data_IF_861491644271
#
_entry.id   IF_861491644271
#
_cell.length_a   1.000
_cell.length_b   1.000
_cell.length_c   1.000
_cell.angle_alpha   90.00
_cell.angle_beta   90.00
_cell.angle_gamma   90.00
#
_symmetry.space_group_name_H-M   'P 1'
#
loop_
_entity.id
_entity.type
_entity.pdbx_description
1 polymer ?
#
# COMPACT_ATOMS: atom_id res chain seq x y z
N UNK A 1 -7.73 6.91 -3.22
CA UNK A 1 -7.22 6.79 -2.08
C UNK A 1 -7.25 5.61 -2.23
N UNK A 2 -6.39 4.58 -0.75
CA UNK A 2 -6.49 3.46 -0.43
C UNK A 2 -5.93 3.83 1.56
N UNK A 3 -6.67 2.84 2.09
CA UNK A 3 -6.07 2.26 3.54
C UNK A 3 -5.77 1.51 3.80
N UNK A 4 -4.78 0.79 4.04
CA UNK A 4 -4.56 -0.92 4.65
C UNK A 4 -4.92 -1.06 6.29
N UNK A 5 -5.66 -1.93 6.45
CA UNK A 5 -5.94 -2.05 8.01
C UNK A 5 -5.61 -3.82 8.21
N UNK A 6 -4.74 -4.00 9.61
CA UNK A 6 -4.20 -5.16 10.23
C UNK A 6 -5.03 -5.39 11.25
N UNK A 7 -5.61 -6.16 11.90
CA UNK A 7 -6.27 -6.63 13.46
C UNK A 7 -6.73 -5.29 13.45
N UNK A 8 -7.78 -4.63 12.91
CA UNK A 8 -8.48 -3.45 13.51
C UNK A 8 -7.50 -2.23 13.55
N UNK A 9 -6.43 -2.10 13.24
CA UNK A 9 -4.98 -0.86 13.10
C UNK A 9 -5.17 -0.39 11.51
N UNK A 10 -5.02 0.90 11.41
CA UNK A 10 -4.76 1.39 10.23
C UNK A 10 -3.18 1.26 10.39
N UNK A 11 -2.37 0.51 9.20
CA UNK A 11 -1.29 0.34 8.82
C UNK A 11 -0.63 0.95 7.66
N UNK A 12 -1.30 1.30 6.96
CA UNK A 12 -0.84 2.34 5.81
C UNK A 12 -2.19 3.12 5.00
N UNK A 13 -1.68 4.61 4.30
CA UNK A 13 -2.75 5.03 3.99
C UNK A 13 -1.62 5.15 2.55
N UNK A 14 -2.32 5.36 1.62
CA UNK A 14 -1.71 5.68 -0.15
C UNK A 14 -2.24 6.21 -1.19
N UNK A 15 -2.20 7.20 -1.85
CA UNK A 15 -2.70 7.40 -3.25
C UNK A 15 -2.43 6.82 -4.08
N UNK A 16 -2.91 6.49 -5.54
CA UNK A 16 -2.68 6.73 -7.01
C UNK A 16 -3.08 7.80 -7.61
N UNK A 17 -3.01 7.56 -8.66
CA UNK A 17 -3.48 8.73 -10.38
C UNK A 17 -2.58 9.50 -10.34
N UNK A 18 -1.01 9.27 -10.27
CA UNK A 18 0.23 10.03 -10.81
C UNK A 18 0.79 9.60 -11.88
N UNK A 19 0.20 10.33 -13.26
CA UNK A 19 0.68 9.44 -14.09
C UNK A 19 0.48 8.30 -14.51
N UNK A 20 0.60 6.71 -14.78
CA UNK A 20 0.64 6.06 -14.96
C UNK A 20 0.25 4.78 -13.70
N UNK A 21 0.43 5.24 -12.67
CA UNK A 21 0.17 4.77 -11.28
C UNK A 21 -1.30 4.71 -10.95
N UNK A 22 -1.97 4.01 -11.35
CA UNK A 22 -3.51 4.07 -11.24
C UNK A 22 -3.78 3.11 -9.98
N UNK A 23 -4.90 3.37 -9.25
CA UNK A 23 -5.25 2.53 -8.08
C UNK A 23 -5.56 0.89 -8.42
N UNK A 24 -5.47 0.36 -9.01
CA UNK A 24 -5.81 -0.38 -9.55
C UNK A 24 -4.00 -1.14 -9.83
N UNK A 25 -2.64 -0.38 -10.53
CA UNK A 25 -1.76 -0.61 -10.52
C UNK A 25 -0.93 -0.67 -9.23
N UNK A 26 -1.07 0.46 -8.40
CA UNK A 26 -1.18 0.36 -7.11
C UNK A 26 -1.13 -1.05 -5.92
N UNK A 27 -2.45 -1.03 -5.77
CA UNK A 27 -3.07 -2.19 -5.00
C UNK A 27 -2.55 -3.18 -6.05
N UNK A 28 -2.79 -3.78 -7.01
CA UNK A 28 -2.23 -4.96 -7.84
C UNK A 28 -0.82 -5.04 -7.64
N UNK A 29 0.21 -4.06 -7.39
CA UNK A 29 1.40 -4.96 -6.97
C UNK A 29 1.09 -4.87 -5.47
N UNK A 30 0.81 -4.99 -4.63
CA UNK A 30 0.68 -5.38 -3.24
C UNK A 30 0.23 -7.08 -3.32
N UNK A 31 -0.25 -7.77 -4.65
CA UNK A 31 -0.79 -9.42 -4.85
C UNK A 31 -0.27 -9.96 -5.54
N UNK A 32 -0.22 -9.37 -7.23
CA UNK A 32 0.47 -9.44 -8.07
C UNK A 32 1.69 -9.22 -8.49
N UNK A 33 2.61 -10.72 -7.88
CA UNK A 33 4.23 -10.58 -8.38
C UNK A 33 4.35 -11.67 -8.37
N UNK A 34 5.01 -12.46 -9.28
CA UNK A 34 5.79 -13.99 -8.95
C UNK A 34 7.22 -13.47 -8.52
N UNK A 35 7.62 -14.41 -7.71
CA UNK A 35 9.00 -15.19 -6.78
C UNK A 35 10.21 -15.47 -8.06
N UNK A 36 9.66 -15.80 -9.41
CA UNK A 36 10.61 -16.26 -10.67
C UNK A 36 9.25 -15.08 -11.46
N UNK A 37 10.67 -14.40 -11.43
CA UNK A 37 10.62 -13.17 -12.92
C UNK A 37 10.92 -12.09 -12.76
N UNK A 38 11.32 -11.06 -13.78
CA UNK A 38 12.34 -9.65 -13.68
C UNK A 38 10.92 -8.76 -13.39
N UNK A 39 10.21 -9.54 -12.44
CA UNK A 39 8.87 -8.35 -12.47
C UNK A 39 9.20 -7.90 -11.02
N UNK A 40 9.82 -6.98 -10.85
CA UNK A 40 10.56 -5.73 -9.62
C UNK A 40 9.27 -5.33 -8.77
N UNK A 41 9.33 -5.60 -8.11
CA UNK A 41 8.22 -5.07 -7.33
C UNK A 41 8.50 -3.90 -6.66
N UNK A 42 7.55 -3.05 -6.70
CA UNK A 42 7.60 -1.45 -6.72
C UNK A 42 6.82 -0.91 -5.53
N UNK A 43 5.95 -1.92 -4.85
CA UNK A 43 5.21 -1.04 -3.71
C UNK A 43 6.07 0.23 -2.31
N UNK A 44 5.78 0.77 -2.09
CA UNK A 44 7.13 1.60 -1.18
C UNK A 44 6.64 0.65 0.29
N UNK A 45 5.65 0.29 0.63
CA UNK A 45 4.82 -0.22 1.80
C UNK A 45 6.04 -1.23 2.11
N UNK A 46 5.73 -2.49 0.76
CA UNK A 46 6.45 -3.48 0.57
C UNK A 46 8.11 -3.47 0.95
N UNK A 47 8.59 -2.32 0.16
CA UNK A 47 9.95 -2.13 0.12
C UNK A 47 10.39 -2.04 1.82
N UNK A 48 9.40 -1.32 2.47
CA UNK A 48 9.99 -0.58 3.81
C UNK A 48 9.82 -1.55 4.61
N UNK A 49 8.85 -2.61 4.56
CA UNK A 49 8.67 -3.70 5.55
C UNK A 49 9.80 -4.64 5.49
N UNK A 50 10.44 -4.97 4.01
CA UNK A 50 11.25 -6.14 3.81
C UNK A 50 12.84 -4.84 4.23
N UNK A 51 13.33 -3.70 3.92
CA UNK A 51 14.22 -3.56 4.05
C UNK A 51 14.63 -2.27 5.12
N UNK A 52 13.26 -1.28 5.34
CA UNK A 52 13.68 -0.33 6.37
C UNK A 52 13.39 -1.02 7.50
N UNK A 53 12.36 -1.58 7.95
CA UNK A 53 11.55 -2.20 9.19
C UNK A 53 12.04 -3.40 9.48
N UNK A 54 12.15 -3.95 8.36
CA UNK A 54 12.96 -5.67 8.36
C UNK A 54 11.85 -6.89 9.00
N UNK A 55 10.69 -6.46 8.68
CA UNK A 55 9.32 -7.30 9.77
C UNK A 55 9.18 -8.72 8.83
N UNK A 56 9.64 -8.71 7.81
CA UNK A 56 9.50 -9.62 7.11
C UNK A 56 10.56 -9.85 6.29
N UNK A 57 11.20 -11.62 5.98
CA UNK A 57 12.36 -11.87 5.97
C UNK A 57 12.08 -12.58 4.48
N UNK A 58 10.94 -12.41 3.92
CA UNK A 58 10.77 -12.73 2.52
C UNK A 58 9.74 -11.90 1.87
N UNK A 59 9.75 -11.86 0.46
CA UNK A 59 8.84 -11.13 0.10
C UNK A 59 7.30 -12.48 -0.04
N UNK A 60 7.23 -13.24 0.07
CA UNK A 60 5.98 -14.31 0.56
C UNK A 60 5.21 -13.93 1.47
N UNK A 61 6.39 -14.30 3.01
CA UNK A 61 6.03 -13.66 3.89
C UNK A 61 4.67 -11.85 3.89
N UNK A 62 5.86 -11.26 3.16
CA UNK A 62 4.78 -9.84 3.35
C UNK A 62 3.71 -9.90 2.10
N UNK A 63 3.21 -10.96 1.44
CA UNK A 63 2.11 -11.35 0.53
C UNK A 63 0.95 -11.79 1.43
N UNK A 64 1.71 -13.14 1.85
CA UNK A 64 0.66 -13.21 3.39
C UNK A 64 0.21 -12.75 4.06
N UNK A 65 0.98 -11.19 4.84
CA UNK A 65 0.50 -10.15 5.44
C UNK A 65 -1.06 -9.38 4.78
N UNK A 66 -0.76 -9.24 3.74
CA UNK A 66 -1.61 -8.20 2.48
C UNK A 66 -3.03 -8.85 2.62
N UNK A 67 -2.32 -10.43 2.73
CA UNK A 67 -4.02 -11.38 2.51
C UNK A 67 -4.79 -11.36 3.43
N UNK A 68 -4.17 -11.17 5.04
CA UNK A 68 -4.56 -11.14 6.04
C UNK A 68 -5.37 -9.87 6.55
N UNK A 69 -5.11 -8.62 5.49
CA UNK A 69 -5.39 -7.18 5.53
C UNK A 69 -6.76 -6.86 5.18
N UNK A 70 -7.19 -6.19 5.31
CA UNK A 70 -8.56 -5.26 5.17
C UNK A 70 -7.86 -3.89 4.15
N UNK A 71 -8.39 -3.78 3.25
CA UNK A 71 -8.66 -2.90 1.98
C UNK A 71 -9.56 -2.39 2.00
N UNK A 72 -9.78 -0.80 2.06
CA UNK A 72 -10.55 0.27 1.79
C UNK A 72 -10.27 1.36 0.77
N UNK A 73 -10.84 1.48 -0.12
CA UNK A 73 -10.65 2.28 -1.55
C UNK A 73 -11.57 3.89 -1.24
N UNK A 74 -11.08 5.01 -1.37
CA UNK A 74 -12.33 5.90 -1.72
C UNK A 74 -11.53 6.68 -2.84
N UNK A 75 -12.64 6.82 -3.77
CA UNK A 75 -12.59 7.73 -5.18
C UNK A 75 -12.57 9.07 -4.95
N UNK A 76 -11.96 9.49 -5.54
CA UNK A 76 -11.22 11.16 -5.40
C UNK A 76 -11.52 12.16 -7.18
N UNK A 77 -12.33 12.68 -7.65
CA UNK A 77 -12.26 13.73 -8.60
C UNK A 77 -10.97 13.62 -9.25
N UNK A 78 -10.30 14.55 -8.52
CA UNK A 78 -8.92 15.53 -8.66
C UNK A 78 -7.55 14.14 -8.14
N UNK A 79 -6.42 14.63 -9.00
CA UNK A 79 -5.59 13.83 -8.02
C UNK A 79 -4.85 15.46 -7.14
N UNK A 80 -5.27 16.19 -7.05
CA UNK A 80 -5.09 16.97 -5.45
C UNK A 80 -5.75 16.95 -4.34
N UNK A 81 -7.39 16.39 -5.12
CA UNK A 81 -7.84 15.68 -4.06
C UNK A 81 -7.34 14.93 -3.27
N UNK A 82 -7.11 13.57 -3.75
CA UNK A 82 -6.06 12.65 -3.23
C UNK A 82 -5.04 12.87 -2.39
N UNK A 83 -4.41 13.76 -2.90
CA UNK A 83 -3.52 14.36 -2.14
C UNK A 83 -3.61 14.89 -0.93
N UNK A 84 -4.61 15.50 -0.96
CA UNK A 84 -4.92 16.14 0.12
C UNK A 84 -5.27 15.08 1.71
N UNK A 85 -6.25 14.27 0.73
CA UNK A 85 -7.00 13.71 1.30
C UNK A 85 -6.05 12.27 2.14
N UNK A 86 -5.23 12.26 1.52
CA UNK A 86 -3.62 11.10 1.91
C UNK A 86 -3.33 11.92 3.36
N UNK A 87 -2.91 13.17 3.02
CA UNK A 87 -2.49 13.86 4.54
C UNK A 87 -3.21 13.95 5.71
N UNK A 88 -4.51 14.31 5.10
CA UNK A 88 -5.25 14.46 6.42
C UNK A 88 -5.51 12.84 6.61
N UNK A 89 -5.65 12.02 6.05
CA UNK A 89 -5.95 10.43 6.98
C UNK A 89 -4.86 9.99 7.45
N UNK A 90 -3.17 10.52 7.16
CA UNK A 90 -2.04 10.21 7.36
C UNK A 90 -2.44 10.65 9.20
N UNK A 91 -2.54 12.07 9.47
CA UNK A 91 -2.85 12.47 10.80
C UNK A 91 -3.68 12.11 11.38
N UNK A 92 -4.86 11.73 11.07
CA UNK A 92 -6.46 11.17 11.65
C UNK A 92 -6.26 9.75 12.15
N UNK A 93 -5.18 8.99 11.11
CA UNK A 93 -5.22 7.40 11.49
C UNK A 93 -3.59 6.85 12.17
N UNK A 94 -3.34 8.26 12.06
CA UNK A 94 -1.87 7.39 12.62
C UNK A 94 -0.95 6.35 12.25
N UNK A 95 -1.14 6.18 10.62
CA UNK A 95 -0.74 4.30 10.29
C UNK A 95 0.55 4.15 10.99
N UNK A 96 0.97 2.92 11.06
CA UNK A 96 1.92 2.54 11.83
C UNK A 96 3.56 2.49 10.75
N UNK A 97 2.85 2.53 9.97
CA UNK A 97 4.22 2.78 8.17
C UNK A 97 4.14 3.73 7.30
#
# INVERSE_FOLDING_TARGET
MYVIYSEGKTIYVGMAGKGKHTLNYRIGNLFSYSAKGNRRFHHTLTKKLLTKFRIFGTIDDVRKFYQSCKLKTVETETFQQARTLEAVLIELLKPKY
#
